data_IF_881307889558
#
_entry.id   IF_881307889558
#
_cell.length_a   1.000
_cell.length_b   1.000
_cell.length_c   1.000
_cell.angle_alpha   90.00
_cell.angle_beta   90.00
_cell.angle_gamma   90.00
#
_symmetry.space_group_name_H-M   'P 1'
#
loop_
_entity.id
_entity.type
_entity.pdbx_description
1 polymer ?
#
# COMPACT_ATOMS: atom_id res chain seq x y z
N UNK A 1 -6.34 -14.94 -15.67
CA UNK A 1 -5.11 -13.50 -15.16
C UNK A 1 -4.99 -14.36 -13.62
N UNK A 2 -3.79 -14.63 -12.82
CA UNK A 2 -3.21 -15.07 -11.73
C UNK A 2 -3.25 -13.68 -11.33
N UNK A 3 -3.35 -13.73 -10.06
CA UNK A 3 -3.61 -13.32 -8.66
C UNK A 3 -1.44 -12.90 -8.71
N UNK A 4 -1.51 -11.42 -8.43
CA UNK A 4 0.19 -11.56 -8.24
C UNK A 4 0.90 -11.66 -7.17
N UNK A 5 2.03 -12.12 -6.49
CA UNK A 5 2.41 -12.21 -4.84
C UNK A 5 2.70 -11.21 -4.92
N UNK A 6 3.31 -11.44 -3.28
CA UNK A 6 3.58 -10.14 -3.01
C UNK A 6 4.67 -9.55 -3.16
N UNK A 7 5.83 -10.04 -3.53
CA UNK A 7 7.36 -9.88 -4.36
C UNK A 7 6.87 -8.92 -5.09
N UNK A 8 6.21 -8.83 -6.38
CA UNK A 8 5.73 -7.83 -7.31
C UNK A 8 4.40 -6.64 -6.63
N UNK A 9 3.41 -7.11 -5.82
CA UNK A 9 3.17 -5.87 -5.18
C UNK A 9 3.95 -4.88 -4.22
N UNK A 10 5.31 -5.70 -3.61
CA UNK A 10 5.98 -4.98 -2.71
C UNK A 10 7.07 -3.82 -4.20
N UNK A 11 7.59 -4.64 -5.34
CA UNK A 11 7.88 -3.87 -6.02
C UNK A 11 7.31 -2.51 -6.72
N UNK A 12 6.26 -2.95 -6.91
CA UNK A 12 5.07 -1.60 -7.24
C UNK A 12 4.81 -0.13 -6.31
N UNK A 13 4.46 -0.73 -5.05
CA UNK A 13 4.47 -0.06 -3.77
C UNK A 13 6.25 0.80 -3.89
N UNK A 14 7.05 0.07 -3.73
CA UNK A 14 8.31 0.91 -3.85
C UNK A 14 8.08 1.40 -4.87
N UNK A 15 8.35 1.23 -6.10
CA UNK A 15 8.47 2.85 -7.39
C UNK A 15 7.01 3.41 -7.09
N UNK A 16 5.95 3.39 -6.63
CA UNK A 16 4.93 3.90 -6.62
C UNK A 16 5.01 5.50 -5.45
N UNK A 17 5.65 4.58 -4.25
CA UNK A 17 5.58 5.43 -2.80
C UNK A 17 7.27 6.47 -3.45
N UNK A 18 8.25 6.20 -4.48
CA UNK A 18 9.38 6.62 -4.51
C UNK A 18 8.87 7.72 -4.85
N UNK A 19 8.21 7.90 -6.18
CA UNK A 19 7.28 9.29 -7.28
C UNK A 19 6.47 10.03 -6.26
N UNK A 20 6.08 9.18 -5.92
CA UNK A 20 4.50 10.08 -5.05
C UNK A 20 4.14 10.55 -3.71
N UNK A 21 5.72 9.77 -2.90
CA UNK A 21 5.68 9.93 -1.52
C UNK A 21 7.22 9.82 -1.04
N UNK A 22 7.74 10.81 -1.97
CA UNK A 22 9.45 10.60 -1.24
C UNK A 22 9.79 11.00 0.41
N UNK A 23 9.19 11.81 0.56
CA UNK A 23 9.12 12.57 1.91
C UNK A 23 9.08 11.26 2.99
N UNK A 24 7.76 10.51 2.98
CA UNK A 24 7.69 9.33 3.42
C UNK A 24 8.80 7.95 3.09
N UNK A 25 8.85 8.05 1.65
CA UNK A 25 9.84 7.19 1.67
C UNK A 25 11.12 7.43 2.14
N UNK A 26 11.61 8.24 2.20
CA UNK A 26 13.16 8.91 2.75
C UNK A 26 13.17 8.63 4.31
N UNK A 27 11.93 9.31 5.27
CA UNK A 27 12.11 8.94 6.55
C UNK A 27 11.72 7.39 6.82
N UNK A 28 11.02 6.84 5.91
CA UNK A 28 11.12 4.97 6.24
C UNK A 28 12.63 4.48 5.91
N UNK A 29 13.36 5.36 4.99
CA UNK A 29 14.57 4.49 4.59
C UNK A 29 15.98 4.96 5.83
N UNK A 30 15.43 6.00 6.27
CA UNK A 30 16.17 6.37 7.20
C UNK A 30 16.28 5.65 8.44
N UNK A 31 15.42 5.03 8.56
CA UNK A 31 14.56 4.81 9.86
C UNK A 31 14.80 2.90 9.58
N UNK A 32 15.08 2.72 8.50
CA UNK A 32 15.76 0.89 8.06
C UNK A 32 14.38 0.44 8.19
N UNK A 33 13.36 0.93 7.90
CA UNK A 33 11.58 0.62 7.63
C UNK A 33 11.20 0.16 6.99
N UNK A 34 11.35 0.99 5.59
CA UNK A 34 11.08 0.88 4.28
C UNK A 34 10.72 -0.44 3.75
N UNK A 35 11.45 -1.42 3.91
CA UNK A 35 11.25 -2.59 3.07
C UNK A 35 10.14 -3.48 3.76
N UNK A 36 10.23 -3.56 5.26
CA UNK A 36 9.56 -4.10 6.08
C UNK A 36 7.65 -3.47 5.82
N UNK A 37 7.57 -2.03 5.89
CA UNK A 37 6.37 -1.27 5.33
C UNK A 37 6.03 -1.94 3.97
N UNK A 38 6.56 -1.56 3.13
CA UNK A 38 6.82 -2.10 1.47
C UNK A 38 5.94 -3.34 1.80
N UNK A 39 6.40 -4.30 2.23
CA UNK A 39 5.88 -5.87 2.44
C UNK A 39 4.75 -5.45 3.19
N UNK A 40 4.09 -4.88 4.01
CA UNK A 40 3.19 -4.92 5.12
C UNK A 40 2.22 -4.65 4.03
N UNK A 41 2.33 -3.27 2.99
CA UNK A 41 1.21 -2.63 2.17
C UNK A 41 0.87 -3.69 1.20
N UNK A 42 2.00 -4.79 0.19
CA UNK A 42 1.74 -5.62 0.19
C UNK A 42 1.04 -6.62 0.09
N UNK A 43 1.51 -7.41 1.25
CA UNK A 43 0.26 -8.34 1.99
C UNK A 43 -0.84 -8.28 1.93
N UNK A 44 -0.91 -6.91 2.98
CA UNK A 44 -2.35 -6.60 3.58
C UNK A 44 -3.32 -6.19 2.13
N UNK A 45 -2.82 -5.42 1.08
CA UNK A 45 -4.13 -5.40 -0.20
C UNK A 45 -4.26 -6.75 -0.99
N UNK A 46 -2.94 -7.77 -1.01
CA UNK A 46 -3.62 -9.07 -1.36
C UNK A 46 -4.40 -9.88 -0.42
N UNK A 47 -4.25 -10.12 1.02
CA UNK A 47 -4.88 -10.77 1.63
C UNK A 47 -6.48 -9.75 1.33
N UNK A 48 -6.52 -8.16 1.42
CA UNK A 48 -8.05 -8.13 1.11
C UNK A 48 -8.17 -8.26 -0.27
N UNK A 49 -7.84 -8.49 -1.46
CA UNK A 49 -8.07 -8.92 -2.42
C UNK A 49 -8.41 -10.31 -2.19
N UNK A 50 -7.87 -11.48 -1.82
CA UNK A 50 -8.10 -12.86 -1.64
C UNK A 50 -9.65 -13.17 -0.92
N UNK A 51 -9.65 -11.79 0.01
CA UNK A 51 -10.75 -11.95 0.40
C UNK A 51 -12.27 -11.41 0.02
N UNK A 52 -12.32 -10.20 -0.92
CA UNK A 52 -13.29 -10.41 -1.98
C UNK A 52 -13.47 -10.81 -3.13
N UNK A 53 -12.08 -11.60 -3.91
CA UNK A 53 -12.79 -12.54 -4.87
C UNK A 53 -13.12 -14.36 -3.99
N UNK A 54 -12.96 -14.04 -2.98
CA UNK A 54 -13.48 -15.43 -2.22
C UNK A 54 -15.07 -15.19 -1.96
N UNK A 55 -15.35 -13.79 -2.09
CA UNK A 55 -16.48 -13.43 -1.93
C UNK A 55 -17.14 -13.30 -3.26
N UNK A 56 -16.78 -13.77 -4.66
CA UNK A 56 -17.05 -13.63 -5.63
C UNK A 56 -16.83 -12.41 -6.18
N UNK A 57 -16.09 -11.45 -6.12
CA UNK A 57 -15.07 -10.38 -6.58
C UNK A 57 -14.47 -10.91 -8.14
N UNK A 58 -14.11 -10.24 -8.73
CA UNK A 58 -13.21 -10.44 -10.11
C UNK A 58 -12.39 -10.10 -9.32
N UNK A 59 -10.53 -10.22 -9.68
CA UNK A 59 -9.51 -10.01 -9.52
C UNK A 59 -9.87 -9.08 -9.73
N UNK A 60 -10.29 -8.36 -11.29
CA UNK A 60 -9.70 -6.70 -11.42
C UNK A 60 -10.59 -5.78 -10.53
N UNK A 61 -11.67 -6.11 -10.39
CA UNK A 61 -12.49 -5.52 -9.24
C UNK A 61 -11.81 -5.17 -7.70
N UNK A 62 -11.60 -6.34 -7.77
CA UNK A 62 -11.03 -6.27 -6.01
C UNK A 62 -9.30 -5.50 -6.22
N UNK A 63 -9.15 -5.64 -7.08
CA UNK A 63 -7.26 -4.58 -7.14
C UNK A 63 -8.07 -3.26 -7.62
N UNK A 64 -9.24 -3.13 -8.27
CA UNK A 64 -9.81 -1.49 -8.09
C UNK A 64 -10.13 -0.86 -7.09
N UNK A 65 -10.57 -1.61 -6.14
CA UNK A 65 -10.70 -1.51 -4.71
C UNK A 65 -10.05 -1.47 -3.86
N UNK A 66 -8.68 -2.08 -3.67
CA UNK A 66 -7.77 -2.02 -3.23
C UNK A 66 -6.63 -1.71 -2.71
N UNK A 67 -6.33 -1.05 -4.00
CA UNK A 67 -5.12 -0.58 -4.61
C UNK A 67 -4.43 0.96 -4.10
N UNK A 68 -5.21 1.49 -3.66
CA UNK A 68 -5.21 2.49 -3.46
C UNK A 68 -5.04 2.52 -1.88
N UNK A 69 -5.59 1.46 -1.22
CA UNK A 69 -5.70 1.49 0.45
C UNK A 69 -4.58 1.44 1.42
N UNK A 70 -3.47 0.33 0.92
CA UNK A 70 -2.08 0.19 1.58
C UNK A 70 -1.22 0.60 0.19
N UNK A 71 -1.23 0.37 -0.93
CA UNK A 71 -0.40 -0.05 -1.87
C UNK A 71 -0.03 0.78 -2.91
N UNK A 72 -0.91 1.94 -3.54
CA UNK A 72 -0.89 2.91 -4.36
C UNK A 72 -1.22 3.99 -3.66
N UNK A 73 -1.00 4.50 -2.24
CA UNK A 73 -1.20 5.91 -1.73
C UNK A 73 -1.24 6.73 -2.39
N UNK A 74 -2.23 7.90 -2.23
CA UNK A 74 -1.79 9.23 -3.13
C UNK A 74 -0.96 9.83 -2.59
N UNK A 75 -0.46 10.82 -3.26
CA UNK A 75 0.35 11.85 -3.03
C UNK A 75 0.43 12.52 -1.59
N UNK A 76 1.94 12.67 -1.08
CA UNK A 76 1.57 13.72 -0.02
C UNK A 76 0.79 15.07 -0.28
N UNK A 77 -0.41 15.11 0.07
CA UNK A 77 -1.11 16.44 0.48
C UNK A 77 0.28 17.62 1.02
N UNK A 78 0.69 18.72 0.70
CA UNK A 78 1.65 19.60 1.35
C UNK A 78 0.98 19.97 2.32
N UNK A 79 -0.15 19.20 3.39
CA UNK A 79 -1.23 19.98 4.01
C UNK A 79 -1.70 19.40 5.01
N UNK A 80 -0.85 18.21 5.81
CA UNK A 80 -1.76 16.99 6.87
C UNK A 80 -1.14 18.01 7.96
N UNK A 81 -0.64 19.14 8.37
CA UNK A 81 -0.56 19.57 10.14
C UNK A 81 -1.81 19.47 10.47
N UNK A 82 -2.50 18.74 10.26
CA UNK A 82 -4.32 18.60 10.75
C UNK A 82 -4.01 17.54 12.16
N UNK A 83 -4.23 17.47 13.21
CA UNK A 83 -4.17 16.88 14.51
C UNK A 83 -4.36 15.64 14.57
N UNK A 84 -5.17 14.97 13.55
CA UNK A 84 -5.96 13.94 13.39
C UNK A 84 -4.57 12.45 13.08
N UNK A 85 -4.30 12.34 14.01
CA UNK A 85 -3.46 11.05 14.30
C UNK A 85 -3.99 9.70 13.59
N UNK A 86 -3.01 9.49 12.57
CA UNK A 86 -3.45 8.13 11.61
C UNK A 86 -3.66 7.39 12.63
N UNK A 87 -5.19 6.81 12.68
CA UNK A 87 -5.88 5.44 13.44
C UNK A 87 -5.23 4.33 13.34
N UNK A 88 -3.97 4.35 13.38
CA UNK A 88 -3.35 2.97 13.70
C UNK A 88 -3.74 2.14 14.66
N UNK A 89 -4.79 0.91 14.72
CA UNK A 89 -4.74 0.27 15.37
C UNK A 89 -4.09 -0.49 16.49
N UNK A 90 -3.84 -0.23 17.39
CA UNK A 90 -3.17 -0.79 18.43
C UNK A 90 -3.07 -2.39 18.80
#
# INVERSE_FOLDING_TARGET
>A
MEVPDVAAMARLAREHWQEHRPNLYTYLAQMGQLEAMIETAARQTLEAMELLISRGTTLLEAWQLMREEWLLVPREERSDLSPEAPSWPA
#
